data_IF_248436089187
#
_entry.id   IF_248436089187
#
_cell.length_a   1.000
_cell.length_b   1.000
_cell.length_c   1.000
_cell.angle_alpha   90.00
_cell.angle_beta   90.00
_cell.angle_gamma   90.00
#
_symmetry.space_group_name_H-M   'P 1'
#
loop_
_entity.id
_entity.type
_entity.pdbx_description
1 polymer ?
#
# COMPACT_ATOMS: atom_id res chain seq x y z
N UNK A 1 27.60 8.49 27.74
CA UNK A 1 28.38 8.56 27.25
C UNK A 1 29.65 7.11 27.75
N UNK A 2 30.18 6.29 26.69
CA UNK A 2 31.05 5.74 26.69
C UNK A 2 31.27 4.86 25.00
N UNK A 3 31.81 5.20 24.30
CA UNK A 3 32.16 4.46 23.33
C UNK A 3 33.12 3.74 23.13
N UNK A 4 33.57 2.61 22.57
CA UNK A 4 35.10 1.92 22.06
C UNK A 4 34.53 1.01 21.17
N UNK A 5 34.64 1.42 20.02
CA UNK A 5 35.29 1.14 19.10
C UNK A 5 37.03 1.80 19.00
N UNK A 6 37.94 1.15 18.26
CA UNK A 6 37.79 -0.07 17.39
C UNK A 6 39.43 -0.60 17.24
N UNK A 7 39.61 -2.49 16.90
CA UNK A 7 40.97 -2.80 15.92
C UNK A 7 40.64 -3.01 14.43
N UNK A 8 42.03 -2.36 14.18
CA UNK A 8 41.81 -2.65 12.53
C UNK A 8 43.38 -3.32 12.75
N UNK A 9 43.09 -5.01 11.94
CA UNK A 9 44.60 -4.74 10.30
C UNK A 9 44.38 -6.09 9.98
N UNK A 10 44.53 -5.85 8.59
CA UNK A 10 45.42 -6.50 7.49
C UNK A 10 45.18 -8.21 7.87
N UNK A 11 45.04 -8.44 6.37
CA UNK A 11 45.41 -10.34 5.45
C UNK A 11 44.76 -10.50 4.24
N UNK A 12 45.37 -10.00 3.45
CA UNK A 12 45.26 -10.56 1.59
C UNK A 12 46.08 -11.55 1.81
N UNK A 13 45.30 -11.90 -0.08
CA UNK A 13 44.51 -12.72 -0.24
C UNK A 13 45.18 -14.34 -0.58
N UNK A 14 44.19 -15.24 -0.98
CA UNK A 14 44.41 -16.95 -1.57
C UNK A 14 43.82 -16.94 -2.42
N UNK A 15 44.25 -16.98 -3.67
CA UNK A 15 42.97 -17.68 -4.38
C UNK A 15 42.58 -19.12 -4.53
N UNK A 16 41.65 -20.16 -4.78
CA UNK A 16 40.84 -20.69 -5.57
C UNK A 16 40.25 -20.80 -5.96
N UNK A 17 40.60 -21.19 -7.40
CA UNK A 17 39.75 -21.71 -8.72
C UNK A 17 38.99 -23.13 -7.85
N UNK A 18 38.04 -23.56 -8.02
CA UNK A 18 36.94 -24.38 -8.49
C UNK A 18 35.88 -24.19 -8.83
N UNK A 19 35.35 -24.36 -10.05
CA UNK A 19 34.25 -25.62 -10.32
C UNK A 19 32.77 -24.81 -10.70
N UNK A 20 32.69 -24.74 -12.13
CA UNK A 20 31.19 -23.92 -12.83
C UNK A 20 30.57 -24.86 -12.60
N UNK A 21 29.57 -25.05 -11.33
CA UNK A 21 28.29 -25.18 -11.30
C UNK A 21 27.40 -24.82 -11.82
N UNK A 22 26.24 -25.47 -12.60
CA UNK A 22 24.99 -25.01 -13.22
C UNK A 22 23.77 -24.93 -12.04
N UNK A 23 23.13 -23.79 -11.55
CA UNK A 23 21.83 -24.27 -10.84
C UNK A 23 21.14 -22.94 -10.69
N UNK A 24 20.10 -23.11 -11.26
CA UNK A 24 18.95 -22.02 -11.80
C UNK A 24 18.57 -20.66 -11.27
N UNK A 25 18.06 -20.06 -11.92
CA UNK A 25 18.09 -18.06 -11.46
C UNK A 25 17.17 -17.98 -11.44
N UNK A 26 17.22 -18.44 -9.32
CA UNK A 26 16.33 -17.89 -8.29
C UNK A 26 16.44 -16.03 -8.40
N UNK A 27 15.47 -15.60 -9.13
CA UNK A 27 15.05 -14.30 -9.76
C UNK A 27 14.84 -13.70 -8.12
N UNK A 28 15.29 -12.32 -7.99
CA UNK A 28 14.99 -11.52 -6.86
C UNK A 28 13.55 -10.89 -6.66
N UNK A 29 12.50 -11.80 -6.13
CA UNK A 29 11.31 -11.80 -5.60
C UNK A 29 10.82 -10.61 -4.46
N UNK A 30 12.09 -9.57 -4.30
CA UNK A 30 12.35 -8.76 -3.18
C UNK A 30 12.42 -7.08 -3.36
N UNK A 31 11.63 -7.22 -4.94
CA UNK A 31 12.18 -5.58 -5.20
C UNK A 31 10.26 -5.06 -5.95
N UNK A 32 9.42 -5.59 -5.59
CA UNK A 32 7.88 -5.10 -6.01
C UNK A 32 7.85 -3.90 -5.04
N UNK A 33 8.29 -3.52 -3.92
CA UNK A 33 7.53 -2.22 -3.15
C UNK A 33 7.99 -1.18 -3.66
N UNK A 34 9.32 -1.21 -4.77
CA UNK A 34 9.34 0.30 -4.72
C UNK A 34 9.37 0.65 -6.94
N UNK A 35 8.89 -0.64 -7.16
CA UNK A 35 8.93 -0.43 -8.53
C UNK A 35 7.54 -0.03 -8.78
N UNK A 36 7.34 1.40 -9.28
CA UNK A 36 6.59 2.47 -10.25
C UNK A 36 4.77 2.60 -9.24
N UNK A 37 5.55 3.73 -8.23
CA UNK A 37 4.81 4.43 -8.17
C UNK A 37 5.25 5.82 -9.33
N UNK A 38 4.57 5.57 -10.41
CA UNK A 38 4.85 6.70 -11.70
C UNK A 38 3.75 8.00 -11.52
N UNK A 39 4.85 8.69 -11.83
CA UNK A 39 3.87 9.86 -12.24
C UNK A 39 2.62 9.50 -13.06
N UNK A 40 1.66 10.80 -13.27
CA UNK A 40 0.45 10.29 -13.87
C UNK A 40 0.67 10.89 -15.01
N UNK A 41 0.24 10.27 -16.20
CA UNK A 41 0.65 11.02 -17.02
C UNK A 41 -1.23 11.28 -17.68
N UNK A 42 -1.79 12.37 -18.19
CA UNK A 42 -3.02 12.47 -18.79
C UNK A 42 -2.94 13.46 -20.04
N UNK A 43 -3.74 12.92 -21.11
CA UNK A 43 -3.69 13.47 -22.69
C UNK A 43 -2.90 12.88 -23.41
N UNK A 44 -2.72 13.40 -24.80
CA UNK A 44 -2.19 12.91 -25.79
C UNK A 44 -0.80 13.75 -25.69
N UNK A 45 0.57 12.70 -25.78
CA UNK A 45 1.94 13.59 -25.81
C UNK A 45 1.66 14.52 -26.51
N UNK A 46 2.18 15.79 -26.77
CA UNK A 46 2.23 17.60 -27.44
C UNK A 46 0.96 18.09 -27.54
N UNK A 47 -0.38 17.39 -26.79
CA UNK A 47 -1.48 18.19 -26.84
C UNK A 47 -1.77 19.24 -25.90
N UNK A 48 -2.30 20.37 -25.80
CA UNK A 48 -2.41 21.53 -24.74
C UNK A 48 -3.35 20.89 -23.67
N UNK A 49 -4.17 19.23 -23.76
CA UNK A 49 -4.12 18.67 -22.66
C UNK A 49 -3.45 17.58 -21.81
N UNK A 50 -2.27 17.52 -22.40
CA UNK A 50 -0.99 16.88 -21.96
C UNK A 50 -0.64 17.52 -20.31
N UNK A 51 -0.58 16.72 -19.24
CA UNK A 51 -0.10 16.96 -18.19
C UNK A 51 0.20 15.89 -17.42
N UNK A 52 1.71 16.63 -16.71
CA UNK A 52 1.92 15.41 -15.89
C UNK A 52 1.62 15.77 -14.29
N UNK A 53 1.13 14.78 -13.19
CA UNK A 53 1.02 15.08 -11.90
C UNK A 53 2.23 14.20 -10.77
N UNK A 54 3.32 15.31 -10.43
CA UNK A 54 4.15 14.86 -10.02
C UNK A 54 4.08 14.90 -8.86
N UNK A 55 3.79 16.00 -8.04
CA UNK A 55 3.63 16.38 -6.87
C UNK A 55 2.33 16.95 -7.26
N UNK A 56 1.74 17.64 -5.23
CA UNK A 56 0.87 17.85 -4.78
C UNK A 56 -0.04 19.21 -5.38
N UNK A 57 1.41 19.68 -5.52
CA UNK A 57 0.52 21.09 -6.00
C UNK A 57 0.66 21.01 -7.55
N UNK A 58 0.84 20.07 -8.32
CA UNK A 58 0.29 20.10 -9.42
C UNK A 58 -1.57 19.78 -9.76
N UNK A 59 -2.01 18.99 -8.48
CA UNK A 59 -3.07 18.88 -8.19
C UNK A 59 -3.83 20.43 -8.20
N UNK A 60 -3.59 20.65 -7.13
CA UNK A 60 -3.96 21.92 -6.35
C UNK A 60 -4.18 23.47 -7.86
N UNK A 61 -3.07 22.67 -8.74
CA UNK A 61 -3.02 23.75 -10.39
C UNK A 61 -4.24 23.24 -11.41
N UNK A 62 -4.30 22.15 -11.70
CA UNK A 62 -4.98 21.25 -12.73
C UNK A 62 -6.01 21.24 -12.60
N UNK A 63 -7.04 20.91 -11.03
CA UNK A 63 -7.84 20.59 -10.84
C UNK A 63 -8.15 21.28 -9.42
N UNK A 64 -8.36 22.70 -9.35
CA UNK A 64 -8.59 23.46 -8.25
C UNK A 64 -10.10 23.08 -7.31
N UNK A 65 -9.84 23.00 -6.23
CA UNK A 65 -10.97 22.20 -5.68
C UNK A 65 -10.91 20.98 -4.86
N UNK A 66 -10.44 20.28 -5.55
CA UNK A 66 -10.64 18.45 -5.46
C UNK A 66 -10.03 18.99 -4.68
N UNK A 67 -8.83 19.01 -4.06
CA UNK A 67 -8.39 18.65 -2.51
C UNK A 67 -9.23 19.12 -1.32
N UNK A 68 -9.76 19.87 -1.44
CA UNK A 68 -10.63 20.87 -0.66
C UNK A 68 -11.88 19.94 -0.60
N UNK A 69 -12.61 18.99 -1.37
CA UNK A 69 -14.16 18.94 -1.58
C UNK A 69 -13.21 17.07 -0.99
N UNK A 70 -12.03 16.68 -1.01
CA UNK A 70 -11.68 15.32 -0.47
C UNK A 70 -11.95 15.39 0.80
N UNK A 71 -10.71 16.58 1.43
CA UNK A 71 -10.96 16.82 2.81
C UNK A 71 -12.15 17.05 3.73
N UNK A 72 -13.26 17.58 2.76
CA UNK A 72 -14.91 17.96 3.30
C UNK A 72 -15.26 16.44 3.28
N UNK A 73 -15.13 15.58 1.90
CA UNK A 73 -16.05 14.33 1.97
C UNK A 73 -15.03 13.78 3.05
N UNK A 74 -14.00 13.32 3.22
CA UNK A 74 -13.63 12.25 4.27
C UNK A 74 -14.17 12.93 5.83
N UNK A 75 -14.46 14.41 5.66
CA UNK A 75 -14.66 15.19 7.39
C UNK A 75 -15.91 14.77 7.62
N UNK A 76 -16.80 14.26 6.80
CA UNK A 76 -18.21 15.05 6.63
C UNK A 76 -18.85 13.64 6.24
N UNK A 77 -18.50 12.19 5.90
CA UNK A 77 -19.02 11.11 5.47
C UNK A 77 -19.74 10.67 6.33
N UNK A 78 -19.31 10.25 7.74
CA UNK A 78 -20.05 9.77 8.81
C UNK A 78 -21.16 10.94 9.67
N UNK A 79 -21.25 11.95 9.54
CA UNK A 79 -22.08 13.09 10.24
C UNK A 79 -23.50 12.33 9.65
N UNK A 80 -24.17 11.72 8.76
CA UNK A 80 -25.22 11.45 8.19
C UNK A 80 -25.80 10.03 9.34
N UNK A 81 -24.94 9.35 9.79
CA UNK A 81 -24.77 8.63 10.68
C UNK A 81 -24.99 8.73 11.73
N UNK A 82 -25.02 10.00 12.21
CA UNK A 82 -25.21 10.69 13.72
C UNK A 82 -23.76 10.69 14.42
N UNK A 83 -23.02 10.70 13.64
CA UNK A 83 -20.91 10.47 14.09
C UNK A 83 -20.52 12.16 14.10
N UNK A 84 -19.82 12.31 14.73
CA UNK A 84 -19.32 13.62 14.82
C UNK A 84 -17.98 13.59 13.60
N UNK A 85 -17.65 14.72 13.44
CA UNK A 85 -16.73 15.71 12.34
C UNK A 85 -15.42 14.48 12.18
N UNK A 86 -15.11 13.79 11.07
CA UNK A 86 -13.57 13.28 11.63
C UNK A 86 -12.36 14.57 11.52
N UNK A 87 -11.76 14.67 12.39
CA UNK A 87 -9.92 15.27 12.64
C UNK A 87 -8.96 14.98 12.01
N UNK A 88 -8.51 15.53 11.80
CA UNK A 88 -6.98 15.22 10.93
C UNK A 88 -5.79 15.65 11.29
N UNK A 89 -4.94 14.87 11.20
CA UNK A 89 -3.32 15.61 11.61
C UNK A 89 -2.56 16.30 10.78
N UNK A 90 -2.24 17.07 10.87
CA UNK A 90 -1.36 18.51 9.88
C UNK A 90 -2.20 19.75 10.16
N UNK A 91 -3.23 19.80 10.75
CA UNK A 91 -4.47 20.49 10.63
C UNK A 91 -5.36 20.37 9.21
N UNK A 92 -5.11 19.19 8.56
CA UNK A 92 -5.69 18.47 7.53
C UNK A 92 -5.14 18.86 6.29
N UNK A 93 -3.65 18.66 6.41
CA UNK A 93 -2.18 19.78 5.22
C UNK A 93 -2.22 18.44 4.12
N UNK A 94 -2.36 18.60 3.13
CA UNK A 94 -1.86 17.60 1.95
C UNK A 94 -0.08 17.04 2.74
N UNK A 95 0.47 16.56 2.28
CA UNK A 95 1.84 16.53 2.70
C UNK A 95 2.41 15.82 0.98
N UNK A 96 3.39 16.06 0.84
CA UNK A 96 4.10 15.78 -0.32
C UNK A 96 4.26 14.39 -0.92
N UNK A 97 4.32 14.14 -1.78
CA UNK A 97 5.05 12.68 -2.34
C UNK A 97 6.40 12.04 -1.67
N UNK A 98 7.00 12.99 -1.11
CA UNK A 98 8.50 12.14 -0.40
C UNK A 98 7.95 11.59 1.29
N UNK A 99 6.53 12.22 1.58
CA UNK A 99 6.11 12.03 3.02
C UNK A 99 5.31 10.65 3.02
N UNK A 100 4.81 10.73 1.72
CA UNK A 100 3.37 9.79 1.72
C UNK A 100 4.35 8.07 1.01
N UNK A 101 5.01 8.42 0.82
CA UNK A 101 5.82 6.90 0.15
C UNK A 101 6.72 6.97 1.31
N UNK A 102 7.26 7.50 2.72
CA UNK A 102 7.90 6.84 3.63
C UNK A 102 6.51 6.63 4.25
N UNK A 103 5.49 6.97 4.53
CA UNK A 103 4.19 6.39 5.51
C UNK A 103 4.04 4.59 4.51
N UNK A 104 4.05 4.78 3.35
CA UNK A 104 3.69 3.40 2.58
C UNK A 104 4.54 2.66 2.35
N UNK A 105 6.29 2.58 2.81
CA UNK A 105 6.88 2.24 3.05
C UNK A 105 7.26 1.22 4.79
N UNK A 106 6.55 2.62 5.35
CA UNK A 106 6.46 2.04 7.33
C UNK A 106 5.34 1.16 6.96
N UNK A 107 4.37 1.35 6.64
CA UNK A 107 2.98 0.21 6.39
C UNK A 107 3.32 -1.32 5.93
N UNK A 108 4.32 -1.44 4.55
CA UNK A 108 4.45 -1.94 3.97
C UNK A 108 5.66 -3.20 4.90
N UNK A 109 6.27 -2.41 5.80
CA UNK A 109 7.08 -3.41 6.64
C UNK A 109 6.30 -3.96 7.94
N UNK A 110 5.09 -2.80 8.30
CA UNK A 110 4.35 -3.87 9.23
C UNK A 110 3.59 -5.13 8.54
N UNK A 111 2.84 -4.68 7.79
CA UNK A 111 2.44 -6.23 6.99
C UNK A 111 3.61 -7.03 6.43
N UNK A 112 4.76 -7.05 6.43
CA UNK A 112 5.68 -7.85 6.10
C UNK A 112 6.00 -8.73 7.61
N UNK A 113 5.92 -7.77 8.21
CA UNK A 113 5.88 -8.66 9.87
C UNK A 113 5.01 -9.17 10.04
N UNK A 114 3.50 -8.90 9.82
CA UNK A 114 2.07 -9.62 10.28
C UNK A 114 2.53 -10.67 9.64
N UNK A 115 2.49 -10.67 8.09
CA UNK A 115 2.63 -12.09 7.43
C UNK A 115 3.87 -13.15 7.87
N UNK A 116 5.35 -12.54 8.19
CA UNK A 116 6.00 -13.79 9.08
C UNK A 116 5.62 -13.95 10.50
N UNK A 117 4.31 -13.46 11.08
CA UNK A 117 4.30 -14.49 12.22
C UNK A 117 5.33 -13.63 13.16
N UNK A 118 5.62 -12.23 12.88
CA UNK A 118 6.45 -11.57 13.56
C UNK A 118 6.11 -10.49 14.64
N UNK A 119 4.58 -10.01 14.53
CA UNK A 119 3.85 -9.61 15.57
C UNK A 119 2.59 -10.50 15.64
N UNK A 120 1.54 -10.16 16.94
CA UNK A 120 0.03 -11.08 16.69
C UNK A 120 -0.59 -10.10 15.38
N UNK A 121 -1.13 -11.07 14.73
CA UNK A 121 -1.93 -10.99 13.89
C UNK A 121 -3.66 -10.11 14.52
N UNK A 122 -4.03 -10.45 15.40
CA UNK A 122 -5.40 -11.25 16.18
C UNK A 122 -6.20 -11.79 15.53
N UNK A 123 -7.51 -10.96 14.82
CA UNK A 123 -8.51 -11.57 14.16
C UNK A 123 -8.07 -11.53 12.73
N UNK A 124 -6.99 -10.79 12.16
CA UNK A 124 -6.68 -10.58 10.59
C UNK A 124 -6.31 -12.11 10.51
N UNK A 125 -7.07 -12.35 8.84
CA UNK A 125 -6.57 -14.19 7.93
C UNK A 125 -5.52 -13.74 7.54
N UNK A 126 -4.23 -14.03 7.56
CA UNK A 126 -3.41 -14.17 6.97
C UNK A 126 -3.10 -15.01 5.99
N UNK A 127 -3.87 -16.11 5.53
CA UNK A 127 -3.62 -16.88 4.56
C UNK A 127 -3.77 -16.42 3.15
N UNK A 128 -2.41 -16.98 2.78
CA UNK A 128 -2.32 -16.79 1.22
C UNK A 128 -2.14 -17.50 0.40
N UNK A 129 -1.72 -17.77 -0.97
CA UNK A 129 -1.18 -18.80 -1.81
C UNK A 129 0.26 -18.13 -2.88
N UNK A 130 0.21 -17.02 -2.61
CA UNK A 130 1.80 -16.76 -3.13
C UNK A 130 2.61 -16.29 -2.38
N UNK A 131 2.65 -16.15 -1.27
CA UNK A 131 4.09 -15.76 -0.62
C UNK A 131 4.51 -17.08 0.15
N UNK A 132 5.57 -17.50 -0.46
CA UNK A 132 5.84 -18.82 -0.25
C UNK A 132 6.70 -19.05 1.08
N UNK A 133 7.16 -17.96 1.44
CA UNK A 133 7.74 -17.82 2.67
C UNK A 133 6.85 -17.30 4.02
N UNK A 134 5.86 -17.64 4.22
CA UNK A 134 4.87 -16.88 5.03
C UNK A 134 4.45 -17.96 5.49
N UNK A 135 4.60 -18.13 7.13
CA UNK A 135 4.01 -19.28 7.52
C UNK A 135 2.68 -19.46 7.21
N UNK A 136 2.17 -18.94 6.67
CA UNK A 136 0.27 -18.51 6.79
C UNK A 136 -0.20 -19.29 5.19
N UNK A 137 1.21 -19.53 4.19
CA UNK A 137 0.70 -19.93 2.86
C UNK A 137 -0.39 -21.26 2.72
N UNK A 138 -1.11 -21.24 2.05
CA UNK A 138 -1.71 -22.21 1.38
C UNK A 138 -1.93 -22.56 0.03
N UNK A 139 -2.43 -24.05 0.09
CA UNK A 139 -2.02 -24.33 -1.58
C UNK A 139 -3.19 -23.37 -2.64
N UNK A 140 -3.35 -24.19 -3.49
CA UNK A 140 -4.04 -23.24 -4.44
C UNK A 140 -5.56 -23.90 -4.68
N UNK A 141 -5.33 -25.27 -4.05
CA UNK A 141 -6.33 -26.35 -3.65
C UNK A 141 -7.17 -26.21 -2.58
N UNK A 142 -6.29 -25.92 -1.31
CA UNK A 142 -7.02 -25.61 0.03
C UNK A 142 -7.51 -24.06 -0.17
N UNK A 143 -7.74 -22.79 -1.08
CA UNK A 143 -7.91 -21.80 -1.57
C UNK A 143 -9.18 -21.64 -2.23
N UNK A 144 -9.37 -22.73 -2.93
CA UNK A 144 -10.78 -23.38 -4.04
C UNK A 144 -11.45 -23.92 -3.04
N UNK A 145 -11.11 -24.75 -2.32
CA UNK A 145 -12.28 -25.50 -0.72
C UNK A 145 -12.87 -24.59 -0.07
N UNK A 146 -11.93 -23.40 0.55
CA UNK A 146 -12.58 -22.32 0.64
C UNK A 146 -13.84 -21.50 0.01
N UNK A 147 -13.43 -21.14 -1.05
CA UNK A 147 -14.51 -20.70 -1.84
C UNK A 147 -15.99 -21.28 -2.50
N UNK A 148 -15.75 -23.00 -2.68
CA UNK A 148 -16.67 -23.59 -3.07
C UNK A 148 -17.25 -23.50 -2.14
N UNK A 149 -17.08 -23.63 -0.74
CA UNK A 149 -17.90 -23.60 0.86
C UNK A 149 -18.72 -22.48 0.47
N UNK A 150 -18.72 -21.45 -0.12
CA UNK A 150 -19.54 -20.12 -0.09
C UNK A 150 -20.37 -20.08 -1.35
N UNK A 151 -20.39 -21.21 -2.17
CA UNK A 151 -21.12 -20.92 -3.32
C UNK A 151 -22.63 -20.69 -3.19
N UNK A 152 -23.32 -19.64 -4.07
CA UNK A 152 -24.32 -18.79 -3.22
C UNK A 152 -25.87 -19.27 -4.16
N UNK A 153 -26.15 -19.05 -2.88
CA UNK A 153 -27.95 -18.21 -3.11
C UNK A 153 -28.25 -17.17 -3.67
N UNK A 154 -29.07 -17.39 -4.87
CA UNK A 154 -29.20 -15.81 -5.82
C UNK A 154 -29.26 -14.33 -4.52
N UNK A 155 -28.44 -13.55 -4.51
CA UNK A 155 -28.71 -12.39 -4.19
C UNK A 155 -29.91 -11.90 -4.57
N UNK A 156 -31.17 -11.42 -3.64
CA UNK A 156 -32.30 -11.04 -4.01
C UNK A 156 -31.59 -9.18 -3.56
N UNK A 157 -31.77 -8.70 -4.53
CA UNK A 157 -31.35 -7.12 -4.28
C UNK A 157 -32.21 -6.67 -3.49
N UNK A 158 -31.54 -6.09 -2.20
CA UNK A 158 -32.82 -5.69 -1.51
C UNK A 158 -31.83 -4.54 -0.64
N UNK A 159 -31.92 -2.99 -0.91
CA UNK A 159 -32.99 -2.23 -0.46
C UNK A 159 -32.92 -0.97 -1.64
N UNK A 160 -34.01 -0.25 -1.75
CA UNK A 160 -34.64 0.85 -2.32
C UNK A 160 -33.64 2.51 -1.12
N UNK A 161 -32.13 1.71 -0.96
CA UNK A 161 -31.59 2.75 0.02
C UNK A 161 -30.59 3.66 -0.39
N UNK A 162 -30.59 3.76 -2.23
CA UNK A 162 -29.16 3.95 -2.68
C UNK A 162 -29.43 5.64 -3.19
N UNK A 163 -30.43 6.29 -2.96
CA UNK A 163 -30.49 7.74 -3.53
C UNK A 163 -31.13 8.71 -2.81
N UNK A 164 -30.47 8.83 -1.61
CA UNK A 164 -30.82 9.69 -0.44
C UNK A 164 -29.61 10.67 -0.45
N UNK A 165 -29.79 11.63 -1.09
CA UNK A 165 -29.17 13.06 -0.30
C UNK A 165 -28.93 13.83 1.17
N UNK A 166 -27.40 13.67 1.30
CA UNK A 166 -27.58 14.49 2.65
C UNK A 166 -27.29 15.83 2.40
N UNK A 167 -27.83 16.68 3.15
CA UNK A 167 -27.30 18.47 2.81
C UNK A 167 -26.72 18.82 4.01
N UNK A 168 -25.15 19.06 4.44
CA UNK A 168 -25.08 19.58 5.95
C UNK A 168 -25.22 20.96 6.00
N UNK A 169 -25.84 21.61 6.83
CA UNK A 169 -26.06 22.98 6.44
C UNK A 169 -25.15 23.68 6.32
N UNK A 170 -24.97 24.93 6.36
CA UNK A 170 -23.66 25.78 6.29
C UNK A 170 -23.67 26.63 7.69
#
# INVERSE_FOLDING_TARGET
>A
MRALLPLLRTGSPVAARLSRGKSAGSGPHGAMAQAFYRTEERGQLYSPDYRLFFNIDDVKKYKPGYLEATLNWFKFYKVPEGKPENQFAFNGEFKNKAFALEVIKSTHECWKTLLMKKCDGGAISCTNVQVCDSPFHCTQEEARSIVELVSSSPNKGSKEEEQVWHFLGK
#
